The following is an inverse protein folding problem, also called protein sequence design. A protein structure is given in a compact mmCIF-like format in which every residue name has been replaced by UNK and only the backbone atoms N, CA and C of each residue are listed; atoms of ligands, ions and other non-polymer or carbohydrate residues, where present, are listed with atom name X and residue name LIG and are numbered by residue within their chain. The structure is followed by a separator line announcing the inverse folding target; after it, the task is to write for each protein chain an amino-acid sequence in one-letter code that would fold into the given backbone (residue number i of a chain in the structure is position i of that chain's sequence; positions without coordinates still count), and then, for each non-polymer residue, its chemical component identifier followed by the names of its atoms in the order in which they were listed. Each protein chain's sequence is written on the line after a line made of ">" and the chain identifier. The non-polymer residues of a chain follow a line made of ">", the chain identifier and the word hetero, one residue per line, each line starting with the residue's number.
data_IF_361581278699
#
_entry.id   IF_361581278699
#
_cell.length_a   1.000
_cell.length_b   1.000
_cell.length_c   1.000
_cell.angle_alpha   90.00
_cell.angle_beta   90.00
_cell.angle_gamma   90.00
#
_symmetry.space_group_name_H-M   'P 1'
#
loop_
_entity.id
_entity.type
_entity.pdbx_description
1 polymer ?
#
# COMPACT_ATOMS: atom_id res chain seq x y z
N UNK A 1 23.97 1.99 2.27
CA UNK A 1 22.93 2.34 1.49
C UNK A 1 22.39 0.83 1.09
N UNK A 2 21.62 0.06 1.85
CA UNK A 2 20.88 -1.29 1.76
C UNK A 2 20.25 -1.43 0.36
N UNK A 3 20.83 -1.87 -0.76
CA UNK A 3 20.79 -2.24 -2.00
C UNK A 3 19.49 -2.50 -2.35
N UNK A 4 18.48 -1.70 -2.44
CA UNK A 4 17.14 -2.14 -3.11
C UNK A 4 16.79 -3.26 -4.05
N UNK A 5 17.93 -3.86 -4.55
CA UNK A 5 17.62 -5.17 -5.06
C UNK A 5 17.65 -6.61 -4.46
N UNK A 6 16.97 -6.70 -3.30
CA UNK A 6 17.00 -7.88 -2.93
C UNK A 6 16.13 -8.68 -3.53
N UNK A 7 15.33 -8.23 -4.47
CA UNK A 7 14.40 -9.58 -5.37
C UNK A 7 14.35 -9.23 -6.66
N UNK A 8 15.27 -10.09 -7.23
CA UNK A 8 15.70 -10.76 -8.23
C UNK A 8 15.44 -12.19 -8.73
N UNK A 9 14.15 -12.42 -9.50
CA UNK A 9 13.77 -13.91 -9.19
C UNK A 9 14.82 -14.26 -10.34
N UNK A 10 15.43 -14.09 -10.71
CA UNK A 10 17.30 -14.34 -11.88
C UNK A 10 17.74 -14.81 -11.11
N UNK A 11 18.15 -14.34 -9.81
CA UNK A 11 19.30 -14.36 -8.96
C UNK A 11 19.26 -15.19 -7.67
N UNK A 12 17.82 -16.29 -7.57
CA UNK A 12 18.09 -17.45 -7.37
C UNK A 12 17.77 -19.04 -8.21
N UNK A 13 18.62 -19.62 -8.00
CA UNK A 13 18.67 -21.01 -8.60
C UNK A 13 16.89 -21.45 -8.70
N UNK A 14 16.28 -21.49 -9.64
CA UNK A 14 15.17 -22.37 -9.77
C UNK A 14 15.30 -24.35 -10.04
N UNK A 15 14.89 -24.51 -8.99
CA UNK A 15 14.26 -26.17 -9.44
C UNK A 15 13.12 -26.68 -9.84
N UNK A 16 13.39 -27.21 -11.19
CA UNK A 16 12.45 -27.97 -12.21
C UNK A 16 12.08 -28.98 -11.69
N UNK A 17 10.39 -29.70 -12.04
CA UNK A 17 10.37 -30.96 -11.92
C UNK A 17 9.15 -31.16 -13.21
N UNK A 18 9.78 -31.76 -14.08
CA UNK A 18 8.87 -31.88 -15.70
C UNK A 18 8.83 -30.66 -16.24
N UNK A 19 9.77 -30.14 -16.25
CA UNK A 19 10.00 -28.77 -16.62
C UNK A 19 8.93 -27.29 -16.54
N UNK A 20 8.58 -27.95 -15.21
CA UNK A 20 8.00 -27.01 -14.41
C UNK A 20 8.68 -26.01 -13.24
N UNK A 21 8.51 -25.02 -13.10
CA UNK A 21 9.22 -24.57 -11.78
C UNK A 21 8.46 -24.95 -10.48
N UNK A 22 9.27 -25.34 -9.56
CA UNK A 22 8.73 -26.24 -8.11
C UNK A 22 9.16 -25.39 -6.89
N UNK A 23 10.56 -25.15 -6.95
CA UNK A 23 11.01 -24.39 -5.71
C UNK A 23 11.94 -23.72 -6.35
N UNK A 24 12.49 -22.27 -5.17
CA UNK A 24 13.45 -21.61 -5.69
C UNK A 24 14.51 -21.91 -4.56
N UNK A 25 15.97 -22.34 -4.89
CA UNK A 25 16.88 -22.42 -3.77
C UNK A 25 17.27 -21.24 -3.13
N UNK A 26 17.69 -20.89 -1.65
CA UNK A 26 18.05 -19.41 -1.01
C UNK A 26 18.59 -19.85 0.16
N UNK A 27 19.80 -19.16 0.24
CA UNK A 27 21.01 -18.84 1.13
C UNK A 27 19.69 -18.44 2.82
N UNK A 28 20.78 -19.01 3.80
CA UNK A 28 19.41 -19.27 5.37
C UNK A 28 19.77 -17.51 5.46
N UNK A 29 20.25 -16.76 5.16
CA UNK A 29 20.89 -15.55 5.57
C UNK A 29 19.38 -14.69 4.93
N UNK A 30 19.58 -15.14 3.40
CA UNK A 30 18.36 -13.78 2.74
C UNK A 30 17.30 -15.21 3.23
N UNK A 31 17.00 -15.95 3.24
CA UNK A 31 15.66 -16.54 3.75
C UNK A 31 14.94 -15.72 4.65
N UNK A 32 15.99 -15.79 5.97
CA UNK A 32 15.68 -15.15 7.18
C UNK A 32 14.95 -13.28 6.76
N UNK A 33 15.75 -12.43 6.27
CA UNK A 33 15.45 -11.90 5.69
C UNK A 33 14.15 -11.59 5.27
N UNK A 34 13.82 -12.84 4.06
CA UNK A 34 12.64 -12.82 3.64
C UNK A 34 11.64 -13.13 4.38
N UNK A 35 11.60 -14.03 5.69
CA UNK A 35 10.99 -14.10 6.69
C UNK A 35 10.52 -13.17 7.30
N UNK A 36 11.08 -12.21 7.64
CA UNK A 36 11.20 -11.39 8.53
C UNK A 36 10.50 -9.95 7.78
N UNK A 37 10.70 -10.06 6.86
CA UNK A 37 9.39 -9.17 5.96
C UNK A 37 8.41 -9.54 5.72
N UNK A 38 8.02 -10.69 5.30
CA UNK A 38 6.84 -11.14 5.05
C UNK A 38 6.07 -11.27 6.30
N UNK A 39 6.67 -11.48 7.57
CA UNK A 39 6.21 -11.76 8.67
C UNK A 39 5.48 -10.06 8.79
N UNK A 40 6.69 -9.13 8.93
CA UNK A 40 5.81 -7.72 9.01
C UNK A 40 5.13 -7.22 7.92
N UNK A 41 5.05 -8.13 7.03
CA UNK A 41 3.56 -7.56 5.51
C UNK A 41 2.56 -7.63 6.46
N UNK A 42 2.69 -9.22 6.58
CA UNK A 42 1.32 -10.36 6.99
C UNK A 42 0.62 -9.94 7.96
N UNK A 43 1.77 -9.35 9.29
CA UNK A 43 1.22 -9.17 10.91
C UNK A 43 1.23 -7.59 10.66
N UNK A 44 1.19 -6.81 10.16
CA UNK A 44 1.65 -5.58 9.78
C UNK A 44 0.01 -4.85 10.71
N UNK A 45 0.68 -4.16 12.20
CA UNK A 45 -0.53 -3.84 13.04
C UNK A 45 -1.10 -2.37 12.54
N UNK A 46 -2.47 -2.47 12.69
CA UNK A 46 -2.64 -0.58 11.75
C UNK A 46 -2.39 0.04 12.53
N UNK A 47 -1.16 0.78 12.04
CA UNK A 47 -0.59 2.20 12.64
C UNK A 47 -1.66 3.73 12.54
N UNK A 48 -1.52 4.39 13.71
CA UNK A 48 -2.41 5.15 13.88
C UNK A 48 -2.45 6.34 12.27
N UNK A 49 -1.54 5.90 12.00
CA UNK A 49 -1.62 6.92 10.57
C UNK A 49 -2.13 6.16 9.49
N UNK A 50 -2.47 4.77 9.72
CA UNK A 50 -3.36 4.32 8.39
C UNK A 50 -4.63 4.70 8.61
N UNK A 51 -4.94 4.85 9.78
CA UNK A 51 -6.25 5.75 9.60
C UNK A 51 -6.67 7.41 9.19
N UNK A 52 -5.16 7.88 9.58
CA UNK A 52 -4.92 9.16 8.70
C UNK A 52 -5.14 9.10 7.45
N UNK A 53 -4.37 8.14 6.80
CA UNK A 53 -4.91 7.41 5.16
C UNK A 53 -6.52 7.49 4.62
N UNK A 54 -6.96 6.94 5.65
CA UNK A 54 -8.40 6.47 5.50
C UNK A 54 -9.06 7.86 5.34
N UNK A 55 -9.08 8.64 6.58
CA UNK A 55 -9.74 10.00 6.57
C UNK A 55 -8.84 10.90 5.74
N UNK A 56 -8.06 10.58 5.03
CA UNK A 56 -7.32 11.33 3.75
C UNK A 56 -8.42 11.27 2.94
N UNK A 57 -8.69 10.23 2.12
CA UNK A 57 -10.04 9.92 1.07
C UNK A 57 -11.06 10.45 0.89
N UNK A 58 -11.36 10.12 2.64
CA UNK A 58 -13.07 10.71 2.46
C UNK A 58 -12.60 12.50 2.79
N UNK A 59 -11.91 12.75 2.89
CA UNK A 59 -11.37 14.50 2.71
C UNK A 59 -11.32 14.85 1.27
N UNK A 60 -10.44 14.05 0.79
CA UNK A 60 -10.33 14.53 -0.90
C UNK A 60 -11.92 13.87 -1.95
N UNK A 61 -12.91 12.93 -1.31
CA UNK A 61 -13.58 12.46 -1.96
C UNK A 61 -14.86 13.68 -1.69
N UNK A 62 -14.86 14.41 -0.36
CA UNK A 62 -15.78 15.56 0.25
C UNK A 62 -14.91 17.03 -0.52
N UNK A 63 -13.89 16.56 -0.97
CA UNK A 63 -13.30 18.08 -1.93
C UNK A 63 -13.71 18.42 -3.32
N UNK A 64 -13.63 17.18 -3.67
CA UNK A 64 -13.97 16.54 -5.25
C UNK A 64 -15.67 16.90 -5.52
N UNK A 65 -15.87 16.42 -4.31
CA UNK A 65 -18.00 16.89 -4.38
C UNK A 65 -18.12 17.96 -4.30
N UNK A 66 -17.30 19.08 -3.41
CA UNK A 66 -17.80 20.62 -3.64
C UNK A 66 -17.38 21.08 -4.70
N UNK A 67 -16.04 20.12 -5.43
CA UNK A 67 -15.40 20.86 -7.18
C UNK A 67 -16.75 20.94 -7.67
N UNK A 68 -17.53 19.50 -7.87
CA UNK A 68 -18.73 19.31 -8.87
C UNK A 68 -19.69 20.35 -8.20
N UNK A 69 -20.17 20.37 -7.23
CA UNK A 69 -21.40 20.92 -6.74
C UNK A 69 -21.17 23.17 -6.43
N UNK A 70 -21.84 23.06 -8.56
CA UNK A 70 -21.60 24.65 -8.30
C UNK A 70 -21.52 25.59 -7.20
N UNK A 71 -20.86 26.20 -6.96
CA UNK A 71 -20.61 27.23 -5.61
C UNK A 71 -21.49 28.05 -5.85
N UNK A 72 -22.86 27.71 -5.05
CA UNK A 72 -23.98 28.78 -4.67
C UNK A 72 -23.82 29.75 -4.51
N UNK A 73 -24.04 31.09 -5.75
CA UNK A 73 -23.94 32.34 -5.99
C UNK A 73 -24.04 33.14 -4.48
N UNK A 74 -25.18 32.67 -3.40
CA UNK A 74 -26.06 33.22 -2.78
C UNK A 74 -25.64 32.47 -1.11
N UNK A 75 -24.40 31.90 -1.60
CA UNK A 75 -24.52 30.86 -0.33
C UNK A 75 -24.54 31.63 1.29
N UNK A 76 -24.70 32.98 1.41
CA UNK A 76 -24.53 33.66 2.70
C UNK A 76 -26.06 33.89 2.74
N UNK A 77 -26.70 33.81 1.73
CA UNK A 77 -28.00 33.91 2.31
C UNK A 77 -29.01 32.65 2.13
N UNK A 78 -28.36 31.07 2.20
CA UNK A 78 -28.50 30.04 2.44
C UNK A 78 -28.56 29.75 3.43
N UNK A 79 -27.45 30.40 4.26
CA UNK A 79 -27.01 30.28 5.70
C UNK A 79 -27.99 30.68 6.84
N UNK A 80 -28.20 32.26 6.47
CA UNK A 80 -28.98 32.51 7.36
C UNK A 80 -30.91 32.18 7.46
N UNK A 81 -30.66 31.50 6.40
CA UNK A 81 -32.50 30.52 6.37
C UNK A 81 -32.19 29.48 6.83
N UNK A 82 -30.90 28.81 7.64
CA UNK A 82 -30.96 27.13 8.07
C UNK A 82 -31.08 27.76 9.79
#
# INVERSE_FOLDING_TARGET
>A
MIDQQLWVRERFPVLYEGNKPKAVLVDVESFAVMETMMDNILNREAEPEDAILVASGILKQLADQTQDELSSTDWEKELDEL
#
